data_IF_567164311603
#
_entry.id   IF_567164311603
#
_cell.length_a   1.000
_cell.length_b   1.000
_cell.length_c   1.000
_cell.angle_alpha   90.00
_cell.angle_beta   90.00
_cell.angle_gamma   90.00
#
_symmetry.space_group_name_H-M   'P 1'
#
loop_
_entity.id
_entity.type
_entity.pdbx_description
1 polymer ?
#
# COMPACT_ATOMS: atom_id res chain seq x y z
N UNK A 1 13.31 5.44 46.45
CA UNK A 1 12.92 6.15 45.58
C UNK A 1 12.99 5.76 44.55
N UNK A 2 11.53 5.40 44.15
CA UNK A 2 10.99 4.81 42.72
C UNK A 2 11.20 5.36 41.49
N UNK A 3 12.04 5.49 40.62
CA UNK A 3 12.04 6.04 39.12
C UNK A 3 11.07 5.27 38.56
N UNK A 4 9.95 5.97 38.45
CA UNK A 4 8.78 5.48 37.50
C UNK A 4 9.67 5.35 36.20
N UNK A 5 9.71 4.03 35.65
CA UNK A 5 10.27 4.51 34.20
C UNK A 5 8.96 4.82 33.29
N UNK A 6 9.25 5.72 32.49
CA UNK A 6 8.63 6.36 31.04
C UNK A 6 8.01 4.98 30.38
N UNK A 7 6.97 4.67 30.43
CA UNK A 7 6.52 3.52 29.32
C UNK A 7 7.26 4.21 28.36
N UNK A 8 7.72 3.27 27.47
CA UNK A 8 8.26 2.77 26.05
C UNK A 8 7.41 2.94 24.89
N UNK A 9 7.98 3.94 24.13
CA UNK A 9 7.14 4.40 22.93
C UNK A 9 7.80 4.49 21.85
N UNK A 10 7.65 4.07 20.67
CA UNK A 10 8.78 5.04 19.49
C UNK A 10 8.21 4.32 18.08
N UNK A 11 8.47 5.05 17.29
CA UNK A 11 8.12 4.87 15.93
C UNK A 11 9.38 4.77 14.86
N UNK A 12 9.17 3.79 14.31
CA UNK A 12 9.98 3.40 13.25
C UNK A 12 9.51 3.94 11.94
N UNK A 13 10.35 4.11 11.17
CA UNK A 13 9.86 3.95 9.80
C UNK A 13 10.68 2.60 9.05
N UNK A 14 9.96 2.34 8.30
CA UNK A 14 10.37 1.26 7.81
C UNK A 14 10.43 0.85 6.48
N UNK A 15 11.92 0.32 5.51
CA UNK A 15 11.36 0.02 4.09
C UNK A 15 10.69 -1.43 4.22
N UNK A 16 9.33 -1.57 3.85
CA UNK A 16 8.78 -2.95 4.27
C UNK A 16 9.32 -3.82 3.18
N UNK A 17 9.88 -4.49 3.27
CA UNK A 17 10.58 -5.98 2.26
C UNK A 17 9.46 -6.51 0.89
N UNK A 18 10.03 -6.80 -0.13
CA UNK A 18 8.97 -7.41 -1.01
C UNK A 18 8.65 -8.93 -0.78
N UNK A 19 7.44 -8.94 -1.18
CA UNK A 19 6.93 -10.60 -0.13
C UNK A 19 6.64 -10.64 0.97
N UNK A 20 7.13 -9.69 1.90
CA UNK A 20 6.86 -9.74 3.55
C UNK A 20 4.95 -9.17 3.34
N UNK A 21 4.29 -8.99 4.29
CA UNK A 21 3.13 -8.83 4.76
C UNK A 21 3.44 -7.71 5.93
N UNK A 22 2.40 -6.64 6.09
CA UNK A 22 2.66 -5.34 7.40
C UNK A 22 3.15 -6.13 8.39
N UNK A 23 1.99 -7.21 8.44
CA UNK A 23 2.10 -8.17 9.85
C UNK A 23 3.30 -8.95 9.92
N UNK A 24 4.30 -8.97 9.19
CA UNK A 24 5.19 -10.31 9.27
C UNK A 24 6.39 -9.24 9.81
N UNK A 25 6.21 -7.97 9.48
CA UNK A 25 7.36 -6.67 10.04
C UNK A 25 6.91 -6.27 11.39
N UNK A 26 5.74 -6.32 11.52
CA UNK A 26 5.63 -6.00 12.78
C UNK A 26 5.63 -7.02 13.72
N UNK A 27 5.62 -8.86 13.82
CA UNK A 27 5.98 -9.46 14.26
C UNK A 27 7.55 -9.26 14.23
N UNK A 28 8.37 -9.09 13.40
CA UNK A 28 9.04 -9.54 13.50
C UNK A 28 10.20 -8.04 14.15
N UNK A 29 9.41 -7.06 14.68
CA UNK A 29 9.90 -5.47 15.37
C UNK A 29 9.34 -5.84 16.92
N UNK A 30 8.56 -6.56 16.84
CA UNK A 30 7.67 -6.84 18.31
C UNK A 30 8.37 -8.01 19.13
N UNK A 31 8.66 -9.01 18.13
CA UNK A 31 9.53 -10.32 18.98
C UNK A 31 11.00 -9.71 19.00
N UNK A 32 11.92 -9.07 18.35
CA UNK A 32 12.58 -8.34 18.81
C UNK A 32 12.79 -7.35 19.98
N UNK A 33 11.87 -6.58 20.12
CA UNK A 33 12.00 -5.35 21.22
C UNK A 33 11.26 -6.41 22.24
N UNK A 34 10.77 -7.62 22.46
CA UNK A 34 10.39 -8.56 23.54
C UNK A 34 8.98 -7.47 24.29
N UNK A 35 7.82 -6.35 23.32
CA UNK A 35 6.88 -5.95 23.50
C UNK A 35 5.55 -6.40 23.27
N UNK A 36 4.61 -6.38 24.07
CA UNK A 36 3.37 -6.79 23.02
C UNK A 36 2.77 -5.77 21.93
N UNK A 37 2.91 -4.94 22.83
CA UNK A 37 1.60 -3.86 21.77
C UNK A 37 2.59 -3.24 20.51
N UNK A 38 2.58 -3.50 19.39
CA UNK A 38 2.81 -3.19 18.20
C UNK A 38 1.99 -2.91 17.04
N UNK A 39 2.25 -2.23 16.49
CA UNK A 39 0.84 -2.13 14.95
C UNK A 39 1.59 -1.34 13.84
N UNK A 40 0.94 -1.10 12.81
CA UNK A 40 1.13 -0.20 11.60
C UNK A 40 0.78 0.88 11.19
N UNK A 41 1.11 1.71 10.63
CA UNK A 41 -0.06 2.77 10.27
C UNK A 41 -0.72 3.02 9.05
N UNK A 42 -0.68 1.73 8.11
CA UNK A 42 -1.35 2.16 6.57
C UNK A 42 -0.70 0.16 6.28
N UNK A 43 -1.61 -0.68 5.87
CA UNK A 43 -1.28 -1.74 5.67
C UNK A 43 -0.71 -1.30 3.76
N UNK A 44 0.37 -2.28 3.26
CA UNK A 44 1.10 -2.32 2.12
C UNK A 44 0.62 -3.94 2.14
N UNK A 45 0.28 -4.29 0.99
CA UNK A 45 -0.01 -5.62 -0.13
C UNK A 45 1.47 -6.49 -0.02
N UNK A 46 1.63 -7.61 -0.08
CA UNK A 46 2.64 -8.26 0.60
C UNK A 46 3.46 -8.13 -0.95
N UNK A 47 2.99 -7.80 -2.13
CA UNK A 47 3.82 -7.56 -3.24
C UNK A 47 4.48 -6.13 -3.41
N UNK A 48 3.37 -4.86 -2.73
CA UNK A 48 4.35 -3.65 -2.52
C UNK A 48 5.36 -3.78 -1.49
N UNK A 49 6.24 -2.50 -1.59
CA UNK A 49 7.58 -2.19 -1.03
C UNK A 49 7.68 -0.72 -0.91
N UNK A 50 7.89 -0.60 0.01
CA UNK A 50 8.34 1.05 0.96
C UNK A 50 7.84 1.09 1.93
N UNK A 51 7.33 2.27 2.15
CA UNK A 51 7.56 2.99 3.73
C UNK A 51 6.25 1.92 4.14
N UNK A 52 6.57 2.08 5.72
CA UNK A 52 5.49 1.23 6.27
C UNK A 52 6.41 2.16 8.08
N UNK A 53 5.10 2.61 8.48
CA UNK A 53 5.33 3.45 10.00
C UNK A 53 5.01 2.39 11.00
N UNK A 54 5.67 1.59 11.57
CA UNK A 54 4.86 1.32 12.78
C UNK A 54 5.47 1.66 13.84
N UNK A 55 4.55 1.55 14.57
CA UNK A 55 4.32 2.16 16.72
C UNK A 55 4.81 1.24 17.67
N UNK A 56 5.14 1.38 18.62
CA UNK A 56 5.51 -0.04 19.37
C UNK A 56 5.27 1.23 20.57
N UNK A 57 4.56 0.54 21.87
CA UNK A 57 4.40 1.06 23.12
C UNK A 57 3.62 1.65 22.97
N UNK A 58 3.60 3.11 23.61
CA UNK A 58 2.94 4.47 24.05
C UNK A 58 2.36 4.46 22.31
N UNK A 59 3.18 4.86 21.51
CA UNK A 59 2.97 5.64 20.31
C UNK A 59 2.19 4.62 19.19
N UNK A 60 1.56 3.30 19.96
CA UNK A 60 0.13 2.69 19.12
C UNK A 60 -0.58 3.40 19.34
N UNK A 61 -1.26 4.43 19.83
CA UNK A 61 -2.20 5.43 19.92
C UNK A 61 -2.20 6.67 18.91
N UNK A 62 -0.87 7.03 18.30
CA UNK A 62 -1.29 7.75 17.05
C UNK A 62 -0.89 7.05 15.97
N UNK A 63 -1.27 5.91 15.77
CA UNK A 63 -1.38 4.99 14.17
C UNK A 63 -2.69 5.75 13.66
N UNK A 64 -3.82 6.46 14.34
CA UNK A 64 -4.59 6.69 13.64
C UNK A 64 -4.66 7.98 12.85
N UNK A 65 -3.26 8.74 13.48
CA UNK A 65 -2.88 10.22 13.26
C UNK A 65 -2.59 9.70 11.75
N UNK A 66 -1.34 8.90 12.20
CA UNK A 66 -0.62 8.31 10.44
C UNK A 66 -0.99 7.73 9.38
N UNK A 67 -2.48 7.25 9.87
CA UNK A 67 -3.37 6.47 8.80
C UNK A 67 -4.31 7.53 8.04
N UNK A 68 -4.83 8.46 8.64
CA UNK A 68 -5.25 10.07 8.26
C UNK A 68 -4.26 10.59 7.08
N UNK A 69 -3.08 10.48 7.23
CA UNK A 69 -2.39 11.29 6.54
C UNK A 69 -2.12 10.87 4.60
N UNK A 70 -2.31 11.87 4.05
CA UNK A 70 -1.67 11.40 3.07
C UNK A 70 -0.98 10.61 2.06
N UNK A 71 -0.57 9.63 1.30
CA UNK A 71 0.16 8.74 0.71
C UNK A 71 0.44 8.70 -0.67
N UNK A 72 1.89 9.20 -0.45
CA UNK A 72 2.52 8.99 -2.23
C UNK A 72 3.29 7.27 -2.86
N UNK A 73 2.81 6.94 -3.48
CA UNK A 73 3.32 5.67 -4.48
C UNK A 73 4.06 6.18 -5.40
N UNK A 74 4.59 5.41 -6.39
CA UNK A 74 5.40 5.13 -7.30
C UNK A 74 4.99 3.46 -7.91
N UNK A 75 4.87 3.08 -9.00
CA UNK A 75 4.89 1.92 -9.46
C UNK A 75 4.61 1.98 -11.38
N UNK A 76 3.95 0.73 -11.73
CA UNK A 76 4.14 0.29 -12.47
C UNK A 76 2.51 -0.46 -13.14
N UNK A 77 1.97 0.13 -14.22
CA UNK A 77 1.04 -0.52 -14.26
C UNK A 77 1.33 -1.48 -15.63
N UNK A 78 0.73 -2.35 -16.13
CA UNK A 78 0.48 -3.41 -17.35
C UNK A 78 -0.71 -3.44 -17.82
N UNK A 79 -0.68 -2.44 -18.99
CA UNK A 79 -2.17 -2.52 -20.27
C UNK A 79 -1.77 -3.87 -20.73
N UNK A 80 -3.29 -4.00 -21.57
CA UNK A 80 -3.40 -5.22 -22.32
C UNK A 80 -4.01 -6.23 -21.86
N UNK A 81 -3.79 -6.40 -19.91
CA UNK A 81 -3.85 -7.87 -19.44
C UNK A 81 -4.18 -7.13 -18.33
N UNK A 82 -4.93 -8.13 -17.15
CA UNK A 82 -5.38 -7.61 -16.39
C UNK A 82 -5.52 -9.13 -15.60
N UNK A 83 -5.51 -9.22 -13.96
CA UNK A 83 -6.15 -10.08 -12.92
C UNK A 83 -7.28 -9.97 -12.08
N UNK A 84 -7.56 -10.61 -11.36
CA UNK A 84 -8.53 -10.42 -10.76
C UNK A 84 -8.30 -10.06 -9.34
N UNK A 85 -7.23 -9.76 -8.87
CA UNK A 85 -6.65 -9.06 -7.72
C UNK A 85 -6.27 -7.52 -8.58
N UNK A 86 -6.37 -7.19 -9.53
CA UNK A 86 -5.76 -6.58 -10.21
C UNK A 86 -4.07 -6.32 -10.06
N UNK A 87 -3.45 -7.32 -9.38
CA UNK A 87 -2.10 -7.19 -8.93
C UNK A 87 -1.30 -8.68 -9.72
N UNK A 88 -0.41 -8.91 -8.85
CA UNK A 88 0.83 -10.65 -9.48
C UNK A 88 -0.09 -11.27 -8.43
N UNK A 89 -0.55 -11.08 -7.38
CA UNK A 89 -1.79 -12.39 -6.51
C UNK A 89 -1.89 -13.48 -7.81
N UNK A 90 -2.69 -13.00 -8.88
CA UNK A 90 -3.54 -14.04 -9.32
C UNK A 90 -2.98 -14.27 -10.81
N UNK A 91 -3.47 -15.08 -12.02
CA UNK A 91 -3.39 -15.40 -12.91
C UNK A 91 -3.12 -14.46 -13.86
N UNK A 92 -2.50 -13.91 -14.50
CA UNK A 92 -2.30 -12.84 -15.64
C UNK A 92 -3.07 -13.03 -17.06
N UNK A 93 -4.18 -12.37 -17.27
CA UNK A 93 -5.14 -12.79 -18.76
C UNK A 93 -4.89 -11.28 -19.29
N UNK A 94 -4.83 -12.11 -20.79
CA UNK A 94 -4.85 -11.05 -22.03
C UNK A 94 -6.22 -10.50 -22.21
N UNK A 95 -6.27 -9.21 -22.57
CA UNK A 95 -7.72 -8.71 -22.38
C UNK A 95 -7.92 -8.21 -24.21
N UNK A 96 -6.58 -7.14 -24.53
CA UNK A 96 -6.59 -6.54 -25.57
C UNK A 96 -5.23 -6.14 -25.99
N UNK A 97 -5.20 -5.59 -27.27
CA UNK A 97 -3.52 -5.10 -27.72
C UNK A 97 -3.76 -3.57 -27.29
N UNK A 98 -2.84 -2.89 -26.35
CA UNK A 98 -2.35 -1.63 -26.17
C UNK A 98 -1.64 -1.12 -27.13
N UNK A 99 -0.92 -1.57 -27.84
CA UNK A 99 -0.07 -0.70 -28.70
C UNK A 99 -0.31 0.16 -29.73
N UNK A 100 -1.78 0.21 -30.12
CA UNK A 100 -2.60 1.61 -30.59
C UNK A 100 -2.47 2.67 -29.56
N UNK A 101 -2.27 2.42 -28.29
CA UNK A 101 -2.58 3.80 -27.78
C UNK A 101 -1.70 4.70 -27.70
N UNK A 102 -1.73 5.64 -27.51
CA UNK A 102 -0.59 7.08 -27.32
C UNK A 102 -0.52 7.52 -26.11
N UNK A 103 0.31 8.38 -25.87
CA UNK A 103 0.49 9.19 -24.79
C UNK A 103 -0.64 10.26 -24.27
N UNK A 104 -1.38 10.86 -25.35
CA UNK A 104 -2.41 11.27 -24.90
C UNK A 104 -3.96 10.45 -24.74
N UNK A 105 -4.08 9.65 -25.10
CA UNK A 105 -5.15 8.57 -24.75
C UNK A 105 -4.89 8.18 -23.18
N UNK A 106 -3.57 8.19 -22.76
CA UNK A 106 -3.37 7.12 -21.73
C UNK A 106 -3.56 8.47 -20.35
N UNK A 107 -2.86 9.80 -20.92
CA UNK A 107 -2.88 11.20 -19.95
C UNK A 107 -4.38 11.88 -20.00
N UNK A 108 -5.03 11.25 -20.81
CA UNK A 108 -6.85 11.67 -20.89
C UNK A 108 -7.57 11.14 -20.02
N UNK A 109 -7.21 9.57 -19.81
CA UNK A 109 -7.94 8.51 -19.27
C UNK A 109 -7.26 8.53 -17.15
N UNK A 110 -6.14 9.34 -17.47
CA UNK A 110 -5.56 9.23 -15.67
C UNK A 110 -6.10 11.05 -15.52
N UNK A 111 -6.06 11.85 -16.30
CA UNK A 111 -7.07 13.16 -15.71
C UNK A 111 -8.82 12.84 -15.53
N UNK A 112 -9.20 12.12 -15.84
CA UNK A 112 -10.53 11.42 -15.48
C UNK A 112 -10.61 10.69 -14.14
N UNK A 113 -9.59 10.29 -13.39
CA UNK A 113 -9.34 9.20 -12.39
C UNK A 113 -8.36 10.28 -11.24
N UNK A 114 -8.07 11.24 -11.50
CA UNK A 114 -7.53 12.38 -10.86
C UNK A 114 -8.42 13.35 -10.18
N UNK A 115 -8.40 13.80 -8.92
CA UNK A 115 -9.06 14.64 -7.99
C UNK A 115 -10.03 13.84 -7.35
N UNK A 116 -11.62 14.71 -6.57
CA UNK A 116 -12.09 13.94 -5.85
C UNK A 116 -13.15 12.54 -6.74
N UNK A 117 -13.10 11.65 -6.90
CA UNK A 117 -13.94 10.08 -7.17
C UNK A 117 -14.54 9.07 -6.63
N UNK A 118 -15.21 8.59 -7.10
CA UNK A 118 -15.57 7.67 -6.42
C UNK A 118 -15.15 5.88 -6.49
N UNK A 119 -14.60 5.34 -5.85
CA UNK A 119 -13.70 4.33 -6.05
C UNK A 119 -14.08 2.71 -5.32
N UNK A 120 -14.55 1.60 -6.52
CA UNK A 120 -15.02 0.87 -6.04
C UNK A 120 -13.91 -0.12 -5.22
N UNK A 121 -13.38 -0.30 -4.43
CA UNK A 121 -12.34 -1.22 -3.44
C UNK A 121 -12.28 -2.46 -4.22
N UNK A 122 -11.26 -3.51 -4.35
CA UNK A 122 -11.04 -4.55 -4.71
C UNK A 122 -11.39 -5.68 -3.89
N UNK A 123 -12.15 -6.59 -4.67
CA UNK A 123 -12.59 -8.05 -3.48
C UNK A 123 -11.47 -8.60 -2.24
N UNK A 124 -9.95 -8.07 -2.92
CA UNK A 124 -9.26 -8.54 -2.09
C UNK A 124 -9.02 -7.30 -0.99
N UNK A 125 -9.68 -7.23 -0.52
CA UNK A 125 -9.48 -6.00 0.57
C UNK A 125 -9.96 -6.30 1.78
N UNK A 126 -9.04 -5.56 3.27
CA UNK A 126 -9.15 -6.32 3.90
C UNK A 126 -10.65 -5.19 5.13
N UNK A 127 -11.53 -4.67 4.06
CA UNK A 127 -12.54 -4.29 4.63
C UNK A 127 -13.79 -5.42 4.91
N UNK A 128 -14.36 -5.00 6.01
CA UNK A 128 -15.29 -5.87 6.96
C UNK A 128 -17.00 -5.80 5.71
N UNK A 129 -17.40 -6.60 5.79
CA UNK A 129 -19.19 -6.48 5.15
C UNK A 129 -19.69 -7.70 6.03
N UNK A 130 -20.97 -7.21 6.68
CA UNK A 130 -21.40 -8.11 7.88
C UNK A 130 -20.41 -8.76 9.15
N UNK A 131 -19.77 -7.85 9.33
CA UNK A 131 -18.50 -8.48 10.47
C UNK A 131 -17.59 -9.54 9.34
N UNK A 132 -17.40 -9.99 8.63
CA UNK A 132 -16.47 -10.87 8.09
C UNK A 132 -15.47 -9.80 7.00
N UNK A 133 -14.17 -10.37 6.90
CA UNK A 133 -13.70 -9.65 5.94
C UNK A 133 -13.59 -10.05 4.42
N UNK A 134 -13.44 -9.12 3.64
CA UNK A 134 -13.96 -9.40 2.07
C UNK A 134 -13.28 -10.58 1.51
N UNK A 135 -11.91 -10.18 1.50
CA UNK A 135 -11.05 -11.39 1.76
C UNK A 135 -10.88 -12.68 1.75
N UNK A 136 -11.94 -12.77 2.88
CA UNK A 136 -12.18 -14.28 2.95
C UNK A 136 -12.82 -14.66 2.81
N UNK A 137 -14.25 -13.83 2.10
CA UNK A 137 -15.13 -14.29 0.83
C UNK A 137 -14.38 -14.76 -0.39
N UNK A 138 -13.58 -13.68 -0.66
CA UNK A 138 -13.70 -13.63 -1.81
C UNK A 138 -12.64 -15.05 -2.70
N UNK A 139 -11.59 -15.63 -1.58
CA UNK A 139 -11.20 -16.97 -1.60
C UNK A 139 -11.97 -17.94 -1.42
N UNK A 140 -13.07 -17.81 -1.26
CA UNK A 140 -14.32 -19.15 -1.02
C UNK A 140 -15.19 -18.58 -2.28
N UNK A 141 -14.62 -18.12 -3.38
CA UNK A 141 -15.35 -17.84 -4.93
C UNK A 141 -16.79 -17.21 -4.46
N UNK A 142 -16.96 -16.56 -3.25
CA UNK A 142 -17.87 -15.53 -2.69
C UNK A 142 -18.07 -14.02 -3.59
N UNK A 143 -18.47 -13.46 -4.72
CA UNK A 143 -18.39 -12.09 -5.19
C UNK A 143 -19.18 -11.37 -4.13
N UNK A 144 -18.32 -10.63 -3.48
CA UNK A 144 -18.93 -9.86 -2.56
C UNK A 144 -19.20 -8.54 -3.55
N UNK A 145 -20.44 -7.57 -4.08
CA UNK A 145 -20.54 -6.25 -4.05
C UNK A 145 -20.74 -5.33 -3.43
N UNK A 146 -19.30 -4.80 -3.02
CA UNK A 146 -18.79 -3.67 -2.89
C UNK A 146 -19.24 -1.94 -3.35
N UNK A 147 -19.72 -1.31 -2.26
CA UNK A 147 -20.44 -0.03 -2.71
C UNK A 147 -19.33 0.93 -3.29
N UNK A 148 -19.60 1.80 -3.89
CA UNK A 148 -18.49 3.14 -4.27
C UNK A 148 -18.10 3.67 -3.30
N UNK A 149 -16.30 4.17 -2.82
CA UNK A 149 -16.36 4.95 -1.46
C UNK A 149 -15.52 6.34 -2.25
N UNK A 150 -15.92 7.61 -1.80
CA UNK A 150 -15.14 8.76 -1.87
C UNK A 150 -13.58 8.33 -1.72
N UNK A 151 -12.58 9.31 -2.62
CA UNK A 151 -11.10 9.45 -2.47
C UNK A 151 -10.85 10.45 -3.32
N UNK A 152 -9.60 10.71 -2.55
CA UNK A 152 -9.19 11.94 -3.88
C UNK A 152 -7.84 11.68 -3.74
N UNK A 153 -7.60 11.66 -5.19
CA UNK A 153 -6.40 11.50 -6.04
C UNK A 153 -5.98 12.77 -6.25
N UNK A 154 -4.97 13.57 -5.18
CA UNK A 154 -4.36 14.70 -6.16
C UNK A 154 -3.15 14.82 -6.80
N UNK A 155 -2.56 13.86 -7.14
CA UNK A 155 -1.95 13.50 -8.17
C UNK A 155 -1.88 12.32 -8.93
N UNK A 156 -2.25 12.17 -9.96
CA UNK A 156 -1.43 11.28 -10.85
C UNK A 156 -1.52 11.60 -11.89
N UNK A 157 -0.02 10.95 -11.77
CA UNK A 157 0.92 11.35 -13.35
C UNK A 157 1.74 10.06 -13.85
N UNK A 158 1.91 10.09 -15.16
CA UNK A 158 2.40 9.03 -15.57
C UNK A 158 4.00 9.71 -16.01
N UNK A 159 5.02 8.98 -15.67
CA UNK A 159 6.30 9.44 -15.26
C UNK A 159 6.97 8.62 -16.43
N UNK A 160 6.92 7.49 -17.39
CA UNK A 160 7.49 6.81 -18.13
C UNK A 160 6.25 5.71 -18.93
N UNK A 161 6.41 5.93 -20.38
CA UNK A 161 5.51 5.03 -21.04
C UNK A 161 6.60 3.79 -22.21
N UNK A 162 6.16 2.84 -21.62
CA UNK A 162 7.67 1.69 -22.43
C UNK A 162 6.17 0.33 -22.54
N UNK A 163 5.33 1.06 -23.43
CA UNK A 163 4.27 -0.52 -24.05
C UNK A 163 4.50 -1.64 -23.88
N UNK A 164 3.86 -2.78 -23.00
CA UNK A 164 2.81 -2.47 -22.74
C UNK A 164 2.99 -1.61 -20.65
N UNK A 165 3.81 -1.35 -20.24
CA UNK A 165 4.21 -0.14 -19.35
C UNK A 165 4.28 0.70 -19.27
N UNK A 166 3.58 1.22 -18.01
CA UNK A 166 3.49 2.35 -17.63
C UNK A 166 4.08 2.80 -17.03
N UNK A 167 4.86 3.49 -16.52
CA UNK A 167 5.25 4.18 -15.00
C UNK A 167 4.45 5.48 -14.42
N UNK A 168 4.15 5.12 -12.92
CA UNK A 168 3.27 6.35 -12.35
C UNK A 168 3.92 6.93 -11.08
N UNK A 169 3.15 8.38 -10.80
CA UNK A 169 3.50 8.52 -9.72
C UNK A 169 2.15 8.85 -9.16
N UNK A 170 1.51 8.85 -7.84
CA UNK A 170 0.26 8.94 -7.43
C UNK A 170 0.31 9.32 -5.71
N UNK A 171 -0.35 10.76 -5.38
CA UNK A 171 -0.66 11.33 -4.18
C UNK A 171 -2.27 10.91 -4.00
N UNK A 172 -2.33 10.07 -2.73
CA UNK A 172 -3.84 10.19 -2.91
C UNK A 172 -4.25 10.14 -1.11
N UNK A 173 -5.59 10.37 -0.92
CA UNK A 173 -6.21 10.42 0.27
C UNK A 173 -6.27 9.06 0.92
N UNK A 174 -6.67 8.77 2.42
CA UNK A 174 -6.50 7.76 3.18
C UNK A 174 -7.83 6.79 2.46
N UNK A 175 -7.71 5.59 2.23
CA UNK A 175 -8.26 4.44 1.82
C UNK A 175 -8.43 3.92 -0.02
N UNK A 176 -7.66 4.92 -0.48
CA UNK A 176 -7.57 4.95 -2.08
C UNK A 176 -6.74 3.57 -2.27
N UNK A 177 -6.88 2.72 -2.94
CA UNK A 177 -6.41 1.15 -3.81
C UNK A 177 -5.86 1.76 -4.79
N UNK A 178 -4.35 1.49 -4.91
CA UNK A 178 -3.81 1.74 -6.30
C UNK A 178 -4.39 0.05 -7.33
N UNK A 179 -4.45 -0.46 -6.51
CA UNK A 179 -5.05 -1.54 -7.87
C UNK A 179 -5.83 -1.18 -8.57
N UNK A 180 -7.29 -0.99 -7.57
CA UNK A 180 -8.72 -0.21 -8.28
C UNK A 180 -7.91 0.74 -9.48
N UNK A 181 -7.60 1.56 -9.30
CA UNK A 181 -6.81 3.01 -9.92
C UNK A 181 -6.26 2.39 -11.44
N UNK A 182 -5.96 0.52 -10.98
CA UNK A 182 -5.31 0.22 -12.13
C UNK A 182 -6.48 -0.26 -13.10
N UNK A 183 -6.93 -1.43 -12.51
CA UNK A 183 -8.41 -1.69 -13.14
C UNK A 183 -9.17 -0.46 -13.82
N UNK A 184 -9.44 0.67 -13.47
CA UNK A 184 -10.32 1.85 -13.55
C UNK A 184 -9.52 2.20 -14.28
N UNK A 185 -8.10 2.45 -14.36
CA UNK A 185 -7.67 2.92 -15.97
C UNK A 185 -7.85 2.10 -17.47
N UNK A 186 -7.36 0.43 -16.80
CA UNK A 186 -7.87 -0.19 -17.99
C UNK A 186 -8.88 -0.22 -18.64
N UNK A 187 -10.02 -0.36 -17.70
CA UNK A 187 -11.09 -0.41 -18.87
C UNK A 187 -11.69 0.95 -19.29
N UNK A 188 -11.33 2.04 -19.05
CA UNK A 188 -11.48 3.90 -19.52
C UNK A 188 -10.66 3.67 -20.70
N UNK A 189 -9.54 2.56 -21.06
CA UNK A 189 -8.44 2.64 -22.17
C UNK A 189 -9.12 1.88 -22.88
N UNK A 190 -9.75 0.42 -22.28
CA UNK A 190 -10.66 -0.81 -23.02
C UNK A 190 -9.74 -1.64 -23.19
N UNK A 191 -8.65 -1.43 -22.28
CA UNK A 191 -7.41 -3.17 -22.66
C UNK A 191 -7.43 -3.96 -21.72
N UNK A 192 -7.94 -3.25 -20.36
CA UNK A 192 -7.41 -3.61 -19.11
C UNK A 192 -6.10 -3.34 -18.53
N UNK A 193 -5.59 -3.44 -17.45
CA UNK A 193 -4.82 -3.26 -16.98
C UNK A 193 -4.50 -3.82 -15.81
N UNK A 194 -3.26 -4.03 -15.15
CA UNK A 194 -2.99 -4.61 -13.65
C UNK A 194 -1.47 -3.58 -13.09
N UNK A 195 -1.64 -3.84 -11.98
CA UNK A 195 -0.50 -3.29 -11.06
C UNK A 195 0.88 -4.20 -10.78
N UNK A 196 1.85 -3.96 -11.33
CA UNK A 196 2.77 -5.37 -12.09
C UNK A 196 4.03 -5.10 -10.49
N UNK A 197 4.09 -3.03 -10.11
CA UNK A 197 5.03 -2.76 -9.29
C UNK A 197 4.43 -1.98 -8.43
N UNK A 198 4.81 -1.56 -7.01
CA UNK A 198 4.55 -0.66 -6.05
C UNK A 198 5.24 -0.66 -5.10
N UNK A 199 5.59 0.67 -4.94
CA UNK A 199 6.12 1.39 -3.41
C UNK A 199 6.03 2.50 -3.04
N UNK A 200 5.45 2.79 -1.78
CA UNK A 200 5.20 3.74 -0.99
C UNK A 200 6.14 4.58 -0.43
N UNK A 201 6.45 5.76 -1.25
CA UNK A 201 7.37 6.85 -1.11
C UNK A 201 7.20 7.21 0.07
N UNK A 202 5.96 7.72 0.42
CA UNK A 202 6.08 8.52 1.60
C UNK A 202 4.67 8.52 2.32
N UNK A 203 4.15 8.89 3.73
CA UNK A 203 3.13 9.33 4.52
C UNK A 203 2.82 10.65 5.00
N UNK A 204 2.07 11.55 5.06
CA UNK A 204 1.84 13.29 5.36
C UNK A 204 4.00 13.58 4.76
N UNK A 205 4.48 13.44 5.89
CA UNK A 205 5.87 14.33 6.46
C UNK A 205 6.92 13.03 6.49
N UNK A 206 6.62 12.06 6.30
CA UNK A 206 7.64 10.71 6.26
C UNK A 206 7.74 10.10 4.51
N UNK A 207 9.05 9.87 4.64
CA UNK A 207 9.75 9.59 3.39
C UNK A 207 10.46 8.18 3.74
N UNK A 208 10.23 7.85 2.75
CA UNK A 208 10.76 6.62 2.80
C UNK A 208 12.26 6.46 2.74
N UNK A 209 13.21 7.13 2.32
CA UNK A 209 14.49 7.62 2.68
C UNK A 209 15.01 7.97 3.64
N UNK A 210 14.38 8.02 4.68
CA UNK A 210 14.05 8.08 5.91
C UNK A 210 14.30 6.90 6.95
N UNK A 211 13.46 5.82 6.03
CA UNK A 211 13.32 4.27 6.58
C UNK A 211 14.38 3.48 6.81
N UNK A 212 14.10 2.90 7.84
CA UNK A 212 15.33 1.72 7.96
C UNK A 212 14.85 0.52 7.04
N UNK A 213 16.10 -0.03 6.70
CA UNK A 213 15.84 -1.29 6.30
C UNK A 213 15.50 -2.52 7.22
N UNK A 214 14.49 -3.66 6.92
CA UNK A 214 14.33 -4.03 8.27
C UNK A 214 15.47 -4.72 8.58
N UNK A 215 16.09 -5.22 8.26
CA UNK A 215 17.91 -5.87 9.03
C UNK A 215 18.63 -5.48 9.93
N UNK A 216 18.77 -4.07 9.25
CA UNK A 216 19.39 -2.79 9.78
C UNK A 216 18.71 -2.60 11.13
N UNK A 217 17.45 -2.51 11.18
CA UNK A 217 16.71 -1.81 12.14
C UNK A 217 16.59 -2.86 13.61
N UNK A 218 16.99 -4.34 12.94
CA UNK A 218 16.75 -5.24 14.04
C UNK A 218 17.97 -5.25 14.75
N UNK A 219 19.25 -5.28 14.23
CA UNK A 219 20.58 -5.35 14.37
C UNK A 219 20.77 -3.73 15.26
N UNK A 220 20.07 -2.54 14.77
CA UNK A 220 19.87 -1.42 16.20
C UNK A 220 19.54 -1.67 17.30
N UNK A 221 17.84 -2.74 17.00
CA UNK A 221 17.10 -2.38 18.57
C UNK A 221 17.80 -3.72 19.60
N UNK A 222 19.15 -4.66 18.91
CA UNK A 222 19.17 -5.76 19.42
C UNK A 222 20.65 -5.16 20.25
N UNK A 223 21.35 -4.08 19.20
CA UNK A 223 22.25 -3.19 20.12
C UNK A 223 22.16 -2.86 21.50
N UNK A 224 20.92 -1.96 20.98
CA UNK A 224 20.70 -0.99 22.09
C UNK A 224 20.22 -1.68 23.31
N UNK A 225 19.17 -3.19 23.12
CA UNK A 225 19.21 -3.75 24.09
C UNK A 225 20.36 -4.32 25.14
N UNK A 226 21.27 -4.81 24.35
CA UNK A 226 22.74 -5.71 25.36
C UNK A 226 23.25 -4.15 25.47
N UNK A 227 23.59 -3.14 25.32
CA UNK A 227 24.36 -1.43 25.96
C UNK A 227 22.96 -1.53 26.78
N UNK A 228 22.13 -1.35 27.72
CA UNK A 228 20.98 -1.27 28.58
C UNK A 228 20.64 -2.60 29.70
N UNK A 229 22.03 -4.11 29.70
CA UNK A 229 21.54 -5.06 30.43
C UNK A 229 23.01 -4.98 31.34
#
# INVERSE_FOLDING_TARGET
MDKQQKPYGEVFLVNKPYQWTSFDVVKKIRNTLKIKKVGHAGTLDPLATGLLIVCAGKETKNIEKYQAQKKEYSGTFVLGKTTESFDLEQEVKTVADPFHLTREDIEKAVASLTGDIMQIPPNHSAIKKDGKRVYESARKGITVVLDPRPVTVEIFEITGIELPEIHFRIVCSKGTYIRSLARDLGDKLEVGAYMSALRRDAIGEFKLKNAWQLEQLIEKIKKEQNENL
#
